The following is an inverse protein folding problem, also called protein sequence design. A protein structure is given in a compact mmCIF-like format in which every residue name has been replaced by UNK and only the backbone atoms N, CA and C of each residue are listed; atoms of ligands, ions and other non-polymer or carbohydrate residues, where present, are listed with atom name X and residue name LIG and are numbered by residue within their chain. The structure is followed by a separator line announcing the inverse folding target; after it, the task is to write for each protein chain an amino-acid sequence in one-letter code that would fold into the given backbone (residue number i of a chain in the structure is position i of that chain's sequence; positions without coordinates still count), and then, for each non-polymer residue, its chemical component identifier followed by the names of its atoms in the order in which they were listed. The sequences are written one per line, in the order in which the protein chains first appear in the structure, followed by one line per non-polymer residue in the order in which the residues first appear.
data_IF_763501406440
#
_entry.id   IF_763501406440
#
_cell.length_a   1.000
_cell.length_b   1.000
_cell.length_c   1.000
_cell.angle_alpha   90.00
_cell.angle_beta   90.00
_cell.angle_gamma   90.00
#
_symmetry.space_group_name_H-M   'P 1'
#
loop_
_entity.id
_entity.type
_entity.pdbx_description
1 polymer ?
#
# COMPACT_ATOMS: atom_id res chain seq x y z
N UNK A 1 57.36 43.19 4.28
CA UNK A 1 57.92 42.86 5.87
C UNK A 1 57.80 41.84 6.63
N UNK A 2 57.93 40.73 6.48
CA UNK A 2 58.23 40.04 7.86
C UNK A 2 56.76 39.82 8.29
N UNK A 3 56.39 38.42 8.20
CA UNK A 3 57.44 37.10 8.20
C UNK A 3 56.57 35.83 8.47
N UNK A 4 56.28 34.46 8.05
CA UNK A 4 55.73 33.94 8.28
C UNK A 4 56.77 33.18 9.89
N UNK A 5 56.00 32.05 10.52
CA UNK A 5 56.68 30.39 10.39
C UNK A 5 55.38 29.71 10.48
N UNK A 6 55.81 28.30 9.89
CA UNK A 6 54.66 27.46 9.73
C UNK A 6 54.86 26.78 11.16
N UNK A 7 54.33 25.54 11.55
CA UNK A 7 54.15 24.53 12.57
C UNK A 7 53.72 23.25 12.32
N UNK A 8 54.48 22.64 11.77
CA UNK A 8 53.86 21.11 11.87
C UNK A 8 53.78 20.36 13.16
N UNK A 9 52.96 19.61 13.07
CA UNK A 9 52.81 18.91 14.54
C UNK A 9 51.90 17.39 14.30
N UNK A 10 53.12 16.39 14.47
CA UNK A 10 53.30 15.24 14.31
C UNK A 10 51.80 13.92 14.92
N UNK A 11 51.86 12.98 14.65
CA UNK A 11 50.62 11.91 14.24
C UNK A 11 51.02 11.62 16.37
N UNK A 12 49.92 11.38 16.95
CA UNK A 12 49.59 10.12 17.64
C UNK A 12 48.99 9.38 17.33
N UNK A 13 49.57 8.07 17.19
CA UNK A 13 48.60 6.86 17.06
C UNK A 13 49.22 6.22 18.74
N UNK A 14 47.53 5.79 19.58
CA UNK A 14 47.04 5.82 20.79
C UNK A 14 46.43 4.21 20.25
N UNK A 15 46.51 3.02 20.68
CA UNK A 15 46.40 1.96 20.83
C UNK A 15 45.41 1.85 22.10
N UNK A 16 44.13 1.44 21.83
CA UNK A 16 43.37 1.11 22.41
C UNK A 16 43.22 -0.44 22.82
N UNK A 17 43.90 -0.93 23.44
CA UNK A 17 43.85 -2.66 23.72
C UNK A 17 42.70 -2.69 24.46
N UNK A 18 42.27 -3.86 23.78
CA UNK A 18 40.70 -4.68 24.58
C UNK A 18 40.92 -5.03 25.65
N UNK A 19 40.95 -5.01 26.97
CA UNK A 19 40.81 -6.18 28.25
C UNK A 19 39.29 -6.95 27.91
N UNK A 20 40.13 -8.41 28.00
CA UNK A 20 38.80 -9.22 28.46
C UNK A 20 37.77 -9.15 29.79
N UNK A 21 36.16 -8.92 29.63
CA UNK A 21 35.68 -9.20 30.94
C UNK A 21 35.78 -10.39 31.82
N UNK A 22 36.02 -10.88 32.95
CA UNK A 22 35.45 -12.15 33.71
C UNK A 22 34.35 -12.94 33.36
N UNK A 23 34.63 -14.10 33.36
CA UNK A 23 32.99 -14.96 33.69
C UNK A 23 33.13 -15.17 34.77
N UNK A 24 31.64 -14.08 35.29
CA UNK A 24 30.76 -14.26 36.43
C UNK A 24 30.72 -16.01 36.13
N UNK A 25 30.60 -17.02 37.11
CA UNK A 25 30.26 -18.17 36.85
C UNK A 25 28.73 -18.15 37.87
N UNK A 26 27.72 -18.38 36.59
CA UNK A 26 26.16 -18.61 36.92
C UNK A 26 26.40 -19.60 37.91
N UNK A 27 25.00 -19.86 38.67
CA UNK A 27 24.57 -20.24 39.88
C UNK A 27 23.72 -21.39 38.61
N UNK A 28 23.68 -22.71 39.08
CA UNK A 28 22.77 -23.85 38.37
C UNK A 28 21.35 -23.74 38.35
N UNK A 29 20.69 -23.70 37.73
CA UNK A 29 19.17 -23.52 37.58
C UNK A 29 18.14 -24.87 37.87
N UNK A 30 17.57 -25.07 38.60
CA UNK A 30 17.36 -26.88 38.37
C UNK A 30 16.15 -27.18 37.03
N UNK A 31 16.85 -27.90 36.67
CA UNK A 31 16.15 -28.72 34.99
C UNK A 31 14.56 -28.90 35.66
N UNK A 32 13.84 -28.13 35.81
CA UNK A 32 12.32 -29.16 36.20
C UNK A 32 11.26 -28.12 35.22
N UNK A 33 11.56 -26.77 34.99
CA UNK A 33 10.43 -25.33 34.88
C UNK A 33 10.56 -24.62 33.29
N UNK A 34 11.35 -24.77 32.60
CA UNK A 34 12.39 -24.35 30.92
C UNK A 34 11.61 -25.32 30.28
N UNK A 35 11.07 -26.60 30.05
CA UNK A 35 10.15 -27.43 28.86
C UNK A 35 9.03 -26.97 28.82
N UNK A 36 8.07 -26.05 29.80
CA UNK A 36 6.72 -26.36 29.38
C UNK A 36 6.45 -24.49 28.37
N UNK A 37 7.45 -24.06 28.55
CA UNK A 37 7.11 -22.33 27.48
C UNK A 37 7.47 -22.34 25.99
N UNK A 38 8.79 -23.12 25.88
CA UNK A 38 9.25 -23.33 24.92
C UNK A 38 8.09 -23.88 23.88
N UNK A 39 7.50 -25.26 24.21
CA UNK A 39 6.55 -25.60 23.36
C UNK A 39 5.00 -25.20 22.60
N UNK A 40 5.09 -23.84 23.76
CA UNK A 40 3.88 -23.49 23.38
C UNK A 40 4.30 -22.28 22.39
N UNK A 41 5.29 -21.49 22.31
CA UNK A 41 5.61 -20.68 20.79
C UNK A 41 5.82 -21.58 19.61
N UNK A 42 6.36 -22.54 20.25
CA UNK A 42 7.14 -23.57 18.76
C UNK A 42 5.74 -23.80 17.60
N UNK A 43 5.05 -24.14 18.78
CA UNK A 43 3.26 -24.41 18.04
C UNK A 43 2.72 -23.33 17.28
N UNK A 44 2.55 -22.37 17.94
CA UNK A 44 2.32 -21.11 17.61
C UNK A 44 3.09 -20.40 16.23
N UNK A 45 4.34 -20.96 16.39
CA UNK A 45 4.94 -20.20 15.26
C UNK A 45 5.05 -21.29 13.93
N UNK A 46 4.51 -22.13 14.12
CA UNK A 46 4.56 -23.37 12.73
C UNK A 46 2.88 -23.33 12.46
N UNK A 47 2.05 -23.12 12.85
CA UNK A 47 0.43 -22.88 12.09
C UNK A 47 0.22 -21.29 11.60
N UNK A 48 1.59 -20.60 11.73
CA UNK A 48 1.41 -19.31 10.90
C UNK A 48 2.50 -18.86 9.95
N UNK A 49 3.58 -19.77 9.48
CA UNK A 49 4.51 -19.68 8.37
C UNK A 49 4.56 -20.84 7.40
N UNK A 50 4.20 -21.80 7.95
CA UNK A 50 4.93 -23.24 7.16
C UNK A 50 3.52 -23.84 6.35
N UNK A 51 2.83 -23.36 5.37
CA UNK A 51 2.03 -24.03 4.49
C UNK A 51 2.17 -24.63 3.69
N UNK A 52 3.47 -24.50 2.92
CA UNK A 52 4.00 -25.47 1.46
C UNK A 52 5.85 -25.55 1.82
N UNK A 53 6.28 -26.86 2.57
CA UNK A 53 7.58 -27.47 2.53
C UNK A 53 7.30 -28.09 3.89
N UNK A 54 7.34 -29.81 3.78
CA UNK A 54 7.61 -30.88 4.60
C UNK A 54 6.57 -31.92 4.86
N UNK A 55 6.32 -32.02 3.50
CA UNK A 55 5.52 -33.50 3.45
C UNK A 55 5.85 -35.30 3.82
N UNK A 56 7.34 -34.72 4.39
CA UNK A 56 8.38 -35.79 5.07
C UNK A 56 8.33 -36.12 6.54
N UNK A 57 7.98 -34.88 7.36
CA UNK A 57 8.92 -34.70 8.58
C UNK A 57 7.62 -35.28 9.57
N UNK A 58 6.59 -34.98 9.03
CA UNK A 58 5.16 -35.34 10.08
C UNK A 58 5.00 -36.93 10.55
N UNK A 59 5.09 -37.52 9.80
CA UNK A 59 5.29 -38.44 10.29
C UNK A 59 5.23 -39.01 11.31
N UNK A 60 6.62 -39.01 11.28
CA UNK A 60 7.58 -39.27 12.53
C UNK A 60 7.70 -39.07 14.08
N UNK A 61 6.90 -37.52 14.05
CA UNK A 61 6.62 -36.65 15.16
C UNK A 61 5.04 -37.05 15.84
N UNK A 62 4.14 -37.38 14.77
CA UNK A 62 3.17 -38.02 15.28
C UNK A 62 2.83 -38.96 16.09
N UNK A 63 3.85 -40.34 16.12
CA UNK A 63 4.15 -41.27 16.69
C UNK A 63 4.55 -40.78 18.14
N UNK A 64 5.69 -40.60 18.42
CA UNK A 64 6.32 -39.63 19.19
C UNK A 64 5.41 -39.16 20.62
N UNK A 65 4.56 -38.17 19.96
CA UNK A 65 3.49 -38.15 21.11
C UNK A 65 2.46 -38.27 20.89
N UNK A 66 2.04 -39.13 19.98
CA UNK A 66 0.88 -39.94 20.24
C UNK A 66 1.37 -40.98 21.54
N UNK A 67 2.20 -41.40 21.59
CA UNK A 67 2.73 -42.58 22.58
C UNK A 67 3.19 -41.80 24.10
N UNK A 68 3.48 -40.57 24.18
CA UNK A 68 3.69 -39.75 25.33
C UNK A 68 2.36 -39.77 25.70
N UNK A 69 0.86 -38.89 25.26
CA UNK A 69 -0.18 -38.93 25.51
C UNK A 69 -1.08 -39.68 26.21
N UNK A 70 -0.49 -41.11 25.55
CA UNK A 70 -1.26 -42.31 25.92
C UNK A 70 -1.03 -42.78 27.29
N UNK A 71 0.85 -42.39 27.55
CA UNK A 71 1.21 -43.26 28.99
C UNK A 71 0.67 -42.00 30.26
N UNK A 72 0.70 -40.43 30.02
CA UNK A 72 0.04 -39.57 30.38
C UNK A 72 -1.41 -40.15 31.10
N UNK A 73 -2.07 -40.75 30.38
CA UNK A 73 -3.43 -41.01 30.51
C UNK A 73 -3.80 -42.25 31.37
N UNK A 74 -3.04 -43.00 31.47
CA UNK A 74 -3.05 -44.20 32.08
C UNK A 74 -2.73 -44.20 33.66
N UNK A 75 -2.75 -42.83 34.28
CA UNK A 75 -1.86 -42.88 35.70
C UNK A 75 -2.91 -41.90 36.19
N UNK A 76 -4.02 -41.36 36.27
CA UNK A 76 -4.97 -40.43 36.43
C UNK A 76 -6.03 -41.11 37.50
N UNK A 77 -6.36 -40.87 38.64
CA UNK A 77 -6.97 -41.69 39.34
C UNK A 77 -8.46 -41.11 38.59
N UNK A 78 -9.07 -42.39 38.11
CA UNK A 78 -10.58 -41.95 38.10
C UNK A 78 -11.62 -40.97 38.97
N UNK A 79 -11.52 -39.93 38.76
CA UNK A 79 -12.57 -39.39 39.42
C UNK A 79 -13.75 -39.58 38.07
N UNK A 80 -15.09 -40.32 39.04
CA UNK A 80 -15.93 -40.53 38.31
C UNK A 80 -16.68 -39.49 37.92
N UNK A 81 -17.04 -38.49 36.65
CA UNK A 81 -17.31 -37.77 36.17
C UNK A 81 -19.03 -37.62 35.96
N UNK A 82 -20.02 -37.04 36.62
CA UNK A 82 -21.24 -37.09 36.69
C UNK A 82 -21.92 -37.44 35.25
N UNK A 83 -22.57 -38.66 34.63
CA UNK A 83 -22.56 -39.27 33.52
C UNK A 83 -23.64 -37.61 33.01
N UNK A 84 -23.36 -36.42 32.73
CA UNK A 84 -24.45 -34.94 32.03
C UNK A 84 -24.03 -35.38 30.79
N UNK A 85 -24.92 -35.31 29.57
CA UNK A 85 -24.53 -35.82 28.31
C UNK A 85 -24.05 -34.31 28.36
N UNK A 86 -22.43 -34.87 26.97
CA UNK A 86 -21.57 -33.86 26.82
C UNK A 86 -22.51 -32.59 25.70
N UNK A 87 -22.74 -31.49 26.20
CA UNK A 87 -23.22 -30.37 25.92
C UNK A 87 -22.58 -30.35 24.28
N UNK A 88 -23.09 -30.20 23.54
CA UNK A 88 -22.04 -30.30 22.08
C UNK A 88 -21.86 -28.57 22.23
N UNK A 89 -20.33 -27.74 22.31
CA UNK A 89 -20.59 -26.37 22.88
C UNK A 89 -21.35 -25.41 21.13
N UNK A 90 -21.90 -24.06 21.55
CA UNK A 90 -22.01 -22.90 21.28
C UNK A 90 -20.69 -22.65 19.72
N UNK A 91 -20.73 -21.94 18.46
CA UNK A 91 -19.71 -21.87 18.32
C UNK A 91 -20.12 -19.97 17.86
N UNK A 92 -18.82 -19.11 17.77
CA UNK A 92 -19.10 -17.51 17.60
C UNK A 92 -18.70 -17.82 16.44
N UNK A 93 -19.36 -16.70 15.94
CA UNK A 93 -19.38 -16.44 14.20
C UNK A 93 -18.04 -15.54 14.38
N UNK A 94 -16.98 -15.99 13.53
CA UNK A 94 -15.90 -15.11 13.39
C UNK A 94 -16.21 -13.46 13.10
N UNK A 95 -15.11 -12.32 13.64
CA UNK A 95 -14.74 -11.18 13.31
C UNK A 95 -14.90 -10.82 11.75
N UNK A 96 -15.91 -10.17 11.31
CA UNK A 96 -15.38 -9.51 9.97
C UNK A 96 -14.52 -8.87 9.94
N UNK A 97 -13.96 -9.32 8.23
CA UNK A 97 -12.45 -8.91 7.80
C UNK A 97 -11.43 -9.19 9.02
N UNK A 98 -10.22 -8.76 9.40
CA UNK A 98 -9.60 -9.34 9.85
C UNK A 98 -9.85 -9.10 11.32
N UNK A 99 -10.89 -8.86 12.06
CA UNK A 99 -10.93 -8.66 13.72
C UNK A 99 -10.69 -7.16 13.92
N UNK A 100 -10.09 -6.20 13.20
CA UNK A 100 -9.66 -5.01 14.03
C UNK A 100 -10.78 -4.32 13.77
N UNK A 101 -11.61 -3.34 14.59
CA UNK A 101 -12.67 -2.32 14.13
C UNK A 101 -12.22 -1.12 15.30
N UNK A 102 -12.99 -0.11 14.22
CA UNK A 102 -13.24 1.28 15.23
C UNK A 102 -14.25 1.41 15.79
N UNK A 103 -14.76 0.67 15.89
CA UNK A 103 -16.49 0.36 16.44
C UNK A 103 -16.12 0.19 18.00
N UNK A 104 -16.87 0.93 18.68
CA UNK A 104 -16.52 0.81 19.98
C UNK A 104 -17.57 0.05 20.99
N UNK A 105 -18.54 -0.66 20.02
CA UNK A 105 -19.58 -1.30 20.22
C UNK A 105 -19.85 -2.91 19.47
N UNK A 106 -19.83 -3.74 19.48
CA UNK A 106 -20.01 -5.16 18.64
C UNK A 106 -21.15 -5.96 18.98
N UNK A 107 -21.65 -5.94 18.20
CA UNK A 107 -22.92 -7.27 18.20
C UNK A 107 -22.55 -8.56 17.78
N UNK A 108 -22.27 -9.97 18.84
CA UNK A 108 -21.69 -10.93 18.73
C UNK A 108 -22.75 -12.18 17.83
N UNK A 109 -22.57 -12.84 17.04
CA UNK A 109 -23.65 -13.77 16.70
C UNK A 109 -23.11 -15.01 17.04
N UNK A 110 -24.03 -16.46 16.96
CA UNK A 110 -23.32 -17.42 16.91
C UNK A 110 -24.11 -18.19 16.13
N UNK A 111 -24.11 -20.01 16.62
CA UNK A 111 -25.49 -20.85 16.49
C UNK A 111 -24.85 -21.64 17.71
N UNK A 112 -26.02 -22.60 17.72
CA UNK A 112 -25.95 -23.64 18.94
C UNK A 112 -26.30 -24.70 18.24
N UNK A 113 -25.88 -25.78 18.68
CA UNK A 113 -26.57 -27.03 18.60
C UNK A 113 -27.85 -27.44 18.14
N UNK A 114 -28.57 -28.25 17.08
CA UNK A 114 -29.61 -28.12 16.52
C UNK A 114 -30.32 -28.91 18.01
N UNK A 115 -29.81 -29.97 18.81
CA UNK A 115 -30.45 -30.40 19.86
C UNK A 115 -31.22 -29.57 20.89
N UNK A 116 -30.74 -28.38 20.83
CA UNK A 116 -31.18 -27.34 22.20
C UNK A 116 -31.95 -26.46 21.35
N UNK A 117 -32.15 -26.45 20.18
CA UNK A 117 -33.36 -25.45 19.94
C UNK A 117 -34.64 -25.52 20.39
N UNK A 118 -35.24 -24.30 20.56
CA UNK A 118 -36.88 -24.65 21.19
C UNK A 118 -36.94 -25.25 22.32
N UNK A 119 -35.65 -24.86 23.31
CA UNK A 119 -35.61 -25.83 24.30
C UNK A 119 -35.73 -24.55 25.46
N UNK A 120 -36.52 -23.89 26.17
CA UNK A 120 -36.42 -23.28 27.01
C UNK A 120 -35.81 -23.29 28.24
N UNK A 121 -34.98 -24.13 28.85
CA UNK A 121 -34.13 -24.05 29.84
C UNK A 121 -32.89 -24.09 29.70
N UNK A 122 -32.50 -23.75 28.15
CA UNK A 122 -31.12 -23.30 27.49
C UNK A 122 -30.58 -21.83 27.57
N UNK A 123 -29.42 -21.58 28.10
CA UNK A 123 -29.35 -20.24 27.46
C UNK A 123 -28.11 -20.54 27.07
N UNK A 124 -27.62 -19.46 25.83
CA UNK A 124 -26.22 -18.83 25.94
C UNK A 124 -25.40 -17.82 26.32
N UNK A 125 -24.65 -17.93 26.97
CA UNK A 125 -23.25 -17.19 27.94
C UNK A 125 -22.46 -17.05 27.30
N UNK A 126 -22.11 -15.98 27.21
CA UNK A 126 -21.02 -14.92 26.33
C UNK A 126 -20.00 -14.43 27.36
N UNK A 127 -18.69 -14.57 27.10
CA UNK A 127 -17.97 -14.22 28.43
C UNK A 127 -16.84 -13.55 27.57
N UNK A 128 -16.35 -12.35 28.17
CA UNK A 128 -14.90 -11.62 27.76
C UNK A 128 -14.06 -12.18 28.73
N UNK A 129 -13.20 -12.69 28.04
CA UNK A 129 -11.85 -12.98 29.21
C UNK A 129 -10.95 -12.26 29.02
N UNK A 130 -10.39 -12.32 30.35
CA UNK A 130 -9.11 -11.15 31.00
C UNK A 130 -8.18 -11.70 31.22
N UNK A 131 -6.90 -11.20 31.87
CA UNK A 131 -6.06 -11.75 32.14
C UNK A 131 -6.02 -13.13 33.36
N UNK A 132 -4.88 -13.76 33.16
CA UNK A 132 -5.16 -15.00 33.99
C UNK A 132 -6.59 -15.71 33.69
N UNK A 133 -7.60 -15.80 32.19
CA UNK A 133 -8.51 -16.89 32.37
C UNK A 133 -9.67 -16.03 33.26
N UNK A 134 -9.64 -15.37 33.99
CA UNK A 134 -10.97 -14.53 33.89
C UNK A 134 -11.79 -14.34 33.60
N UNK A 135 -12.99 -15.03 34.01
CA UNK A 135 -14.20 -14.61 32.94
C UNK A 135 -15.24 -13.76 33.10
N UNK A 136 -15.16 -12.73 32.58
CA UNK A 136 -16.33 -11.67 32.92
C UNK A 136 -17.44 -11.91 31.92
N UNK A 137 -18.67 -12.12 32.54
CA UNK A 137 -20.01 -12.42 31.69
C UNK A 137 -20.58 -11.06 31.16
N UNK A 138 -20.59 -11.22 29.60
CA UNK A 138 -21.41 -9.89 28.86
C UNK A 138 -22.50 -9.85 28.17
N UNK A 139 -22.62 -10.59 27.83
CA UNK A 139 -24.42 -11.40 27.39
C UNK A 139 -24.94 -12.80 28.10
N UNK A 140 -26.50 -12.78 28.25
CA UNK A 140 -26.98 -13.75 28.59
C UNK A 140 -28.20 -13.83 27.51
N UNK A 141 -28.25 -15.31 26.80
CA UNK A 141 -29.68 -15.09 25.35
C UNK A 141 -30.25 -16.42 25.87
N UNK A 142 -31.71 -16.72 25.65
CA UNK A 142 -32.29 -17.96 26.05
C UNK A 142 -32.09 -17.96 24.39
N UNK A 143 -31.97 -19.60 24.37
CA UNK A 143 -32.02 -20.34 22.61
C UNK A 143 -33.54 -20.04 22.20
N UNK A 144 -33.23 -19.80 21.49
CA UNK A 144 -34.61 -19.42 20.89
C UNK A 144 -35.02 -20.67 19.62
N UNK A 145 -36.26 -20.52 18.22
CA UNK A 145 -36.96 -21.55 17.83
C UNK A 145 -35.45 -21.38 16.47
N UNK A 146 -34.37 -21.08 16.56
CA UNK A 146 -33.72 -21.30 15.48
C UNK A 146 -32.11 -21.51 16.03
N UNK A 147 -31.53 -22.44 14.95
CA UNK A 147 -29.83 -22.03 15.82
C UNK A 147 -28.55 -21.08 15.94
N UNK A 148 -29.61 -19.92 15.15
CA UNK A 148 -28.85 -18.47 15.34
C UNK A 148 -28.91 -17.76 17.03
N UNK A 149 -28.08 -17.15 17.46
CA UNK A 149 -28.07 -16.07 18.23
C UNK A 149 -27.31 -14.87 17.91
N UNK A 150 -28.04 -13.75 18.99
CA UNK A 150 -27.36 -12.64 18.80
C UNK A 150 -27.24 -12.23 20.32
N UNK A 151 -26.39 -11.35 20.63
CA UNK A 151 -26.18 -10.61 21.99
C UNK A 151 -26.63 -9.11 21.28
N UNK A 152 -26.83 -8.10 22.62
CA UNK A 152 -26.99 -7.21 22.53
C UNK A 152 -25.54 -6.32 21.84
N UNK A 153 -25.45 -4.96 21.60
CA UNK A 153 -24.44 -4.03 21.42
C UNK A 153 -23.64 -4.55 22.51
N UNK A 154 -21.74 -5.20 22.50
CA UNK A 154 -21.01 -5.40 23.85
C UNK A 154 -20.25 -4.15 23.19
N UNK A 155 -19.79 -3.65 24.82
CA UNK A 155 -18.71 -2.02 24.95
C UNK A 155 -17.16 -3.43 24.65
N UNK A 156 -16.21 -2.70 23.70
CA UNK A 156 -15.09 -3.11 23.69
C UNK A 156 -14.79 -1.86 24.62
N UNK A 157 -13.04 -2.67 24.69
CA UNK A 157 -12.10 -1.82 25.41
C UNK A 157 -11.11 -1.96 24.34
N UNK A 158 -10.28 -0.75 24.42
CA UNK A 158 -9.09 -0.43 23.53
C UNK A 158 -8.30 -1.50 23.14
N UNK A 159 -7.83 -2.02 22.50
CA UNK A 159 -7.09 -3.62 21.73
C UNK A 159 -7.72 -4.27 21.88
N UNK A 160 -6.72 -5.72 22.21
CA UNK A 160 -8.10 -7.19 21.95
C UNK A 160 -9.14 -7.40 22.69
N UNK A 161 -9.96 -7.59 22.49
CA UNK A 161 -11.31 -8.21 22.88
C UNK A 161 -11.66 -9.62 22.68
N UNK A 162 -11.16 -10.58 23.44
CA UNK A 162 -11.44 -12.48 23.34
C UNK A 162 -12.66 -12.96 24.12
N UNK A 163 -13.52 -13.51 23.21
CA UNK A 163 -14.97 -13.61 23.64
C UNK A 163 -15.04 -15.13 23.04
N UNK A 164 -15.85 -16.18 24.25
CA UNK A 164 -16.12 -17.13 24.09
C UNK A 164 -17.81 -17.43 24.57
N UNK A 165 -18.38 -18.06 23.61
CA UNK A 165 -19.63 -18.67 24.33
C UNK A 165 -19.61 -20.27 25.23
N UNK A 166 -20.67 -19.87 25.96
CA UNK A 166 -20.79 -21.50 27.10
C UNK A 166 -22.50 -21.85 26.44
N UNK A 167 -22.63 -23.36 26.17
CA UNK A 167 -24.21 -23.67 26.69
C UNK A 167 -24.25 -23.65 28.32
N UNK A 168 -25.22 -23.54 28.53
CA UNK A 168 -25.80 -23.71 30.05
C UNK A 168 -26.95 -24.25 29.97
N UNK A 169 -27.56 -25.12 30.64
CA UNK A 169 -28.21 -26.39 31.00
C UNK A 169 -28.59 -26.25 32.15
N UNK A 170 -30.03 -26.92 32.54
CA UNK A 170 -30.20 -27.14 34.35
C UNK A 170 -28.91 -27.60 35.00
N UNK A 171 -28.39 -28.23 34.43
CA UNK A 171 -26.98 -29.13 34.98
C UNK A 171 -26.02 -28.86 34.98
N UNK A 172 -25.70 -27.43 34.64
CA UNK A 172 -24.33 -26.13 34.62
C UNK A 172 -24.31 -26.07 33.32
N UNK A 173 -23.19 -25.33 33.37
CA UNK A 173 -22.33 -24.69 31.76
C UNK A 173 -21.63 -26.11 31.50
N UNK A 174 -22.08 -25.87 29.72
CA UNK A 174 -20.86 -26.94 29.05
C UNK A 174 -19.41 -26.67 28.35
N UNK A 175 -19.08 -27.26 27.61
CA UNK A 175 -17.69 -26.62 26.96
C UNK A 175 -17.84 -25.13 26.61
N UNK A 176 -16.81 -24.34 26.64
CA UNK A 176 -16.55 -23.19 25.54
C UNK A 176 -16.02 -23.53 24.21
N UNK A 177 -16.83 -22.34 23.47
CA UNK A 177 -16.96 -21.98 22.07
C UNK A 177 -14.90 -21.70 21.85
N UNK A 178 -14.50 -21.84 20.45
CA UNK A 178 -13.42 -21.56 20.25
C UNK A 178 -13.30 -20.27 20.42
N UNK A 179 -12.23 -19.58 21.00
CA UNK A 179 -12.04 -17.99 21.07
C UNK A 179 -12.33 -17.24 20.23
N UNK A 180 -13.33 -16.33 19.57
CA UNK A 180 -12.94 -15.06 19.06
C UNK A 180 -12.69 -13.64 19.91
N UNK A 181 -11.55 -13.01 18.69
CA UNK A 181 -11.10 -11.64 18.85
C UNK A 181 -11.20 -10.74 17.97
N UNK A 182 -11.70 -9.73 18.93
CA UNK A 182 -11.83 -8.28 17.98
C UNK A 182 -11.19 -7.56 19.00
N UNK A 183 -10.17 -6.68 18.04
CA UNK A 183 -9.21 -5.76 18.20
C UNK A 183 -10.26 -4.51 18.07
N UNK A 184 -10.32 -3.30 19.38
CA UNK A 184 -10.95 -1.94 19.04
C UNK A 184 -9.61 -1.48 19.03
N UNK A 185 -10.03 -0.35 17.93
CA UNK A 185 -8.88 0.39 17.33
C UNK A 185 -9.33 1.99 16.83
N UNK A 186 -9.70 3.11 17.93
CA UNK A 186 -9.76 3.82 17.66
C UNK A 186 -9.26 5.41 17.66
N UNK A 187 -7.43 4.88 16.85
CA UNK A 187 -6.69 6.02 17.28
C UNK A 187 -6.52 5.90 15.41
N UNK A 188 -6.52 6.87 14.81
CA UNK A 188 -5.95 7.52 13.28
C UNK A 188 -4.27 7.30 13.44
N UNK A 189 -3.88 6.61 12.11
CA UNK A 189 -2.04 6.49 11.96
C UNK A 189 -1.66 7.76 11.91
N UNK A 190 -0.64 7.62 12.93
CA UNK A 190 0.53 9.04 12.59
C UNK A 190 1.06 8.99 10.81
N UNK A 191 0.61 9.98 10.22
CA UNK A 191 1.50 10.13 8.97
C UNK A 191 2.17 11.37 8.72
N UNK A 192 4.00 11.13 8.20
CA UNK A 192 4.15 12.22 8.21
C UNK A 192 5.41 12.60 6.67
N UNK A 193 4.81 13.23 6.09
CA UNK A 193 5.13 13.27 4.57
C UNK A 193 6.99 13.88 5.03
N UNK A 194 8.14 13.43 4.14
CA UNK A 194 9.20 13.87 4.26
C UNK A 194 9.58 14.07 2.85
N UNK A 195 9.21 14.27 1.63
CA UNK A 195 9.76 13.83 0.40
C UNK A 195 8.39 14.18 -0.62
N UNK A 196 7.96 15.00 -1.01
CA UNK A 196 8.84 16.95 -1.35
C UNK A 196 8.35 17.77 -0.94
N UNK A 197 9.15 17.70 -0.25
CA UNK A 197 8.89 19.87 0.73
C UNK A 197 7.43 20.41 -0.05
N UNK A 198 7.22 21.20 1.03
CA UNK A 198 6.44 22.59 1.17
C UNK A 198 6.41 22.72 -0.51
N UNK A 199 5.14 22.95 -1.29
CA UNK A 199 5.04 23.73 -2.65
C UNK A 199 6.52 24.00 -3.51
N UNK A 200 6.77 22.43 -3.78
CA UNK A 200 7.97 22.40 -4.47
C UNK A 200 7.79 21.99 -6.21
N UNK A 201 8.77 22.70 -6.90
CA UNK A 201 8.85 22.64 -8.06
C UNK A 201 8.88 21.41 -8.87
N UNK A 202 8.34 20.87 -9.67
CA UNK A 202 8.96 19.84 -10.12
C UNK A 202 8.80 19.54 -11.81
N UNK A 203 9.83 19.08 -12.14
CA UNK A 203 9.85 19.44 -13.70
C UNK A 203 9.48 18.38 -14.45
N UNK A 204 9.04 17.36 -13.82
CA UNK A 204 9.19 15.65 -14.42
C UNK A 204 7.60 15.58 -14.30
N UNK A 205 7.28 14.53 -15.11
CA UNK A 205 5.48 13.80 -14.81
C UNK A 205 5.05 13.23 -14.21
N UNK A 206 5.71 12.91 -13.15
CA UNK A 206 5.70 12.39 -11.97
C UNK A 206 6.70 12.69 -10.65
N UNK A 207 6.58 12.46 -9.19
CA UNK A 207 6.95 12.97 -8.55
C UNK A 207 7.04 11.92 -7.57
N UNK A 208 8.01 11.60 -6.77
CA UNK A 208 8.18 10.32 -5.59
C UNK A 208 7.87 11.03 -4.59
N UNK A 209 6.76 10.85 -3.69
CA UNK A 209 6.16 11.45 -2.45
C UNK A 209 6.34 10.07 -1.52
N UNK A 210 7.49 10.43 -0.46
CA UNK A 210 8.01 9.68 0.46
C UNK A 210 7.50 10.14 1.98
N UNK A 211 7.51 9.11 3.13
CA UNK A 211 6.99 9.16 4.52
C UNK A 211 7.80 8.24 5.51
N UNK A 212 6.51 8.93 6.13
CA UNK A 212 6.43 7.66 7.45
C UNK A 212 5.08 7.38 7.66
N UNK A 213 5.04 6.24 8.43
CA UNK A 213 3.69 6.01 8.85
C UNK A 213 3.83 4.80 10.03
N UNK A 214 2.82 3.78 10.42
CA UNK A 214 3.10 2.82 11.32
C UNK A 214 2.83 1.66 10.88
N UNK A 215 4.00 0.21 10.94
CA UNK A 215 3.83 -0.99 10.31
C UNK A 215 2.13 -1.34 10.04
N UNK A 216 2.09 -1.98 9.13
CA UNK A 216 0.39 -2.55 8.37
C UNK A 216 -0.64 -1.49 7.97
N UNK A 217 0.12 -0.05 8.53
CA UNK A 217 -1.30 0.88 7.85
C UNK A 217 -0.85 0.75 5.82
N UNK A 218 -1.87 1.23 5.44
CA UNK A 218 -2.17 1.27 4.04
C UNK A 218 -2.31 2.94 3.60
N UNK A 219 -1.13 3.54 2.85
CA UNK A 219 -0.81 4.30 1.85
C UNK A 219 -1.44 4.44 0.72
N UNK A 220 -2.45 5.72 0.93
CA UNK A 220 -2.71 5.44 -0.56
C UNK A 220 -3.45 7.30 -1.26
N UNK A 221 -2.59 7.50 -1.98
CA UNK A 221 -2.25 8.61 -2.69
C UNK A 221 -2.93 9.11 -4.39
N UNK A 222 -3.62 10.33 -3.97
CA UNK A 222 -4.48 10.77 -4.82
C UNK A 222 -4.60 11.87 -5.56
N UNK A 223 -4.12 12.35 -6.99
CA UNK A 223 -3.96 13.44 -7.54
C UNK A 223 -5.21 14.32 -7.86
N UNK A 224 -5.75 15.32 -7.13
CA UNK A 224 -6.92 15.71 -7.46
C UNK A 224 -7.25 16.46 -8.54
N UNK A 225 -6.08 16.71 -9.16
CA UNK A 225 -6.24 17.55 -10.99
C UNK A 225 -5.73 16.27 -11.92
N UNK A 226 -5.42 15.07 -11.49
CA UNK A 226 -5.50 13.67 -12.22
C UNK A 226 -7.11 12.96 -12.21
N UNK A 227 -8.10 13.67 -12.73
CA UNK A 227 -9.13 12.56 -12.44
C UNK A 227 -9.01 11.46 -13.51
N UNK A 228 -9.23 10.28 -12.79
CA UNK A 228 -9.38 9.04 -14.14
C UNK A 228 -8.24 8.16 -13.23
N UNK A 229 -7.03 8.85 -12.68
CA UNK A 229 -6.37 7.61 -12.62
C UNK A 229 -6.54 7.16 -10.87
N UNK A 230 -5.89 5.53 -11.42
CA UNK A 230 -6.76 4.89 -9.40
C UNK A 230 -5.55 5.55 -8.52
N UNK A 231 -5.93 5.49 -7.33
CA UNK A 231 -5.38 5.99 -6.33
C UNK A 231 -4.03 5.06 -6.14
N UNK A 232 -2.45 5.40 -6.23
CA UNK A 232 -1.17 4.34 -6.21
C UNK A 232 -1.40 4.37 -4.42
N UNK A 233 -1.48 2.78 -4.52
CA UNK A 233 -1.14 2.41 -3.25
C UNK A 233 -0.10 1.57 -2.48
N UNK A 234 0.43 1.59 -0.99
CA UNK A 234 1.67 0.62 -0.67
C UNK A 234 0.96 0.32 1.05
N UNK A 235 1.57 -0.84 1.34
CA UNK A 235 1.25 -0.87 2.61
C UNK A 235 2.81 -0.84 2.90
N UNK A 236 2.62 -0.19 4.34
CA UNK A 236 4.06 0.38 5.38
C UNK A 236 4.98 -0.69 5.86
N UNK A 237 6.15 -1.38 5.28
CA UNK A 237 6.57 -2.66 6.31
C UNK A 237 7.23 -2.14 7.62
N UNK A 238 7.86 -3.05 8.25
CA UNK A 238 8.58 -2.67 9.48
C UNK A 238 9.50 -1.50 9.64
N UNK A 239 10.20 -0.90 8.81
CA UNK A 239 10.94 0.09 8.72
C UNK A 239 10.33 1.49 8.78
N UNK A 240 8.85 1.11 9.04
CA UNK A 240 7.56 2.42 8.89
C UNK A 240 7.79 3.51 7.78
N UNK A 241 8.68 2.96 7.20
CA UNK A 241 9.06 4.44 5.54
C UNK A 241 7.96 3.79 4.51
N UNK A 242 7.75 4.71 3.77
CA UNK A 242 6.96 4.57 2.27
C UNK A 242 7.45 5.30 0.96
N UNK A 243 7.22 4.96 0.30
CA UNK A 243 7.64 5.87 -1.13
C UNK A 243 6.81 5.28 -1.93
N UNK A 244 6.32 6.17 -2.86
CA UNK A 244 4.57 6.13 -3.65
C UNK A 244 5.51 6.72 -4.92
N UNK A 245 4.97 6.69 -6.51
CA UNK A 245 5.20 7.85 -7.42
C UNK A 245 3.96 8.07 -7.74
N UNK A 246 3.40 9.82 -8.06
CA UNK A 246 2.40 10.73 -8.55
C UNK A 246 2.34 11.02 -9.90
N UNK A 247 1.66 10.67 -10.75
CA UNK A 247 1.59 11.69 -11.57
C UNK A 247 0.98 13.28 -11.24
N UNK A 248 1.68 13.70 -12.37
CA UNK A 248 1.10 15.49 -11.87
C UNK A 248 0.75 15.58 -13.24
N UNK A 249 -0.56 16.71 -13.20
CA UNK A 249 -0.66 17.49 -14.06
C UNK A 249 0.53 19.29 -14.44
N UNK A 250 0.52 19.29 -15.24
CA UNK A 250 0.66 21.18 -15.43
C UNK A 250 0.39 21.95 -14.15
N UNK A 251 0.83 22.78 -14.25
CA UNK A 251 0.97 23.67 -12.84
C UNK A 251 0.74 23.38 -11.80
N UNK A 252 -0.24 24.06 -10.64
CA UNK A 252 -0.60 22.94 -9.53
C UNK A 252 -1.58 22.03 -9.36
N UNK A 253 -0.85 21.06 -8.37
CA UNK A 253 -1.55 19.84 -7.97
C UNK A 253 -1.63 19.97 -6.79
N UNK A 254 -2.48 19.29 -6.34
CA UNK A 254 -3.49 19.10 -5.29
C UNK A 254 -3.00 17.69 -4.58
N UNK A 255 -2.12 16.85 -3.90
CA UNK A 255 -2.16 15.55 -3.61
C UNK A 255 -2.20 15.21 -2.22
N UNK A 256 -3.72 14.26 -2.22
CA UNK A 256 -3.91 13.48 -0.91
C UNK A 256 -3.43 12.17 -0.70
N UNK A 257 -2.42 12.47 0.34
CA UNK A 257 -1.71 11.36 1.08
C UNK A 257 -2.77 10.68 2.12
N UNK A 258 -3.28 9.52 2.07
CA UNK A 258 -4.04 9.00 3.11
C UNK A 258 -3.61 7.59 3.93
N UNK A 259 -3.34 8.09 5.18
CA UNK A 259 -2.83 6.32 5.81
C UNK A 259 -4.41 5.98 6.52
N UNK A 260 -4.49 4.83 6.10
CA UNK A 260 -5.68 3.81 6.62
C UNK A 260 -4.62 2.55 7.34
N UNK A 261 -5.23 2.12 8.67
CA UNK A 261 -5.18 1.39 9.39
C UNK A 261 -6.02 0.32 9.30
N UNK A 262 -5.64 -0.67 10.24
CA UNK A 262 -6.32 -2.21 10.17
C UNK A 262 -7.91 -1.81 10.19
N UNK A 263 -7.88 -1.09 11.60
CA UNK A 263 -9.42 -0.88 11.83
C UNK A 263 -10.23 0.27 11.23
N UNK A 264 -9.81 0.27 9.81
CA UNK A 264 -10.34 1.50 8.96
C UNK A 264 -10.34 3.47 9.70
N UNK A 265 -9.17 3.52 10.39
CA UNK A 265 -9.31 4.81 10.78
C UNK A 265 -8.39 5.68 9.70
N UNK A 266 -8.45 6.83 9.61
CA UNK A 266 -7.83 7.34 8.43
C UNK A 266 -7.22 8.81 8.96
N UNK A 267 -5.84 9.02 8.31
CA UNK A 267 -5.06 10.37 8.68
C UNK A 267 -4.51 10.94 7.04
N UNK A 268 -5.54 12.05 6.57
CA UNK A 268 -5.11 12.41 5.57
C UNK A 268 -4.22 13.50 5.72
N UNK A 269 -3.44 13.83 4.59
CA UNK A 269 -2.43 14.87 4.49
C UNK A 269 -2.31 15.26 3.29
N UNK A 270 -2.88 16.69 2.95
CA UNK A 270 -2.56 17.35 1.84
C UNK A 270 -1.02 18.05 1.02
N UNK A 271 -0.73 18.02 0.33
CA UNK A 271 0.17 18.48 -0.22
C UNK A 271 0.41 19.09 -1.37
N UNK A 272 1.08 20.10 -1.81
CA UNK A 272 1.04 21.18 -2.88
C UNK A 272 2.02 20.88 -3.93
N UNK A 273 2.30 21.00 -4.63
CA UNK A 273 3.28 20.11 -5.73
C UNK A 273 3.17 21.15 -7.24
N UNK A 274 4.00 22.04 -7.35
CA UNK A 274 4.00 22.92 -8.83
C UNK A 274 4.99 22.27 -9.56
N UNK A 275 3.81 21.77 -10.57
CA UNK A 275 5.17 20.77 -12.25
C UNK A 275 5.22 21.95 -13.03
N UNK A 276 6.28 22.61 -13.42
CA UNK A 276 6.66 23.46 -14.33
C UNK A 276 7.26 22.32 -15.26
N UNK A 277 6.79 23.01 -16.47
CA UNK A 277 6.92 22.00 -17.83
C UNK A 277 8.65 22.26 -18.37
N UNK A 278 9.45 23.77 -18.18
CA UNK A 278 10.39 24.50 -18.75
C UNK A 278 9.69 24.28 -20.18
N UNK A 279 10.80 24.87 -20.62
CA UNK A 279 10.14 25.22 -22.19
C UNK A 279 10.08 24.08 -23.03
N UNK A 280 8.89 23.17 -23.54
CA UNK A 280 9.05 22.79 -24.43
C UNK A 280 9.39 22.67 -25.77
N UNK A 281 10.41 22.58 -26.19
CA UNK A 281 11.16 22.64 -27.34
C UNK A 281 10.12 21.80 -29.15
N UNK A 282 10.10 22.51 -30.24
CA UNK A 282 10.00 22.29 -31.33
C UNK A 282 10.89 22.60 -32.38
N UNK A 283 11.77 21.53 -33.17
CA UNK A 283 12.46 22.25 -33.49
C UNK A 283 12.15 21.52 -35.42
N UNK A 284 11.22 22.53 -36.10
CA UNK A 284 10.71 22.30 -37.59
C UNK A 284 11.88 22.38 -38.90
N UNK A 285 11.97 21.42 -39.60
CA UNK A 285 12.72 21.62 -40.11
C UNK A 285 11.90 21.44 -41.84
N UNK A 286 12.20 21.88 -43.06
CA UNK A 286 11.98 21.74 -44.19
C UNK A 286 12.77 21.58 -44.88
N UNK A 287 12.18 20.43 -46.06
CA UNK A 287 12.92 20.21 -47.72
C UNK A 287 11.71 19.88 -48.31
N UNK A 288 12.34 20.95 -49.43
CA UNK A 288 13.32 21.73 -49.95
C UNK A 288 12.81 23.18 -48.95
N UNK A 289 13.74 24.05 -48.04
CA UNK A 289 13.45 25.64 -48.03
C UNK A 289 13.46 26.34 -49.20
N UNK A 290 14.28 25.88 -50.23
CA UNK A 290 13.63 27.01 -51.77
C UNK A 290 12.64 26.40 -52.43
N UNK A 291 11.71 26.62 -53.14
CA UNK A 291 10.59 26.37 -53.86
C UNK A 291 10.91 27.03 -54.99
N UNK A 292 11.11 25.94 -56.28
CA UNK A 292 10.94 26.54 -57.63
C UNK A 292 9.48 27.22 -58.01
N UNK A 293 9.40 28.34 -58.00
CA UNK A 293 8.03 28.83 -58.30
C UNK A 293 7.04 28.47 -59.54
N UNK A 294 8.26 27.87 -60.72
CA UNK A 294 7.68 27.19 -62.05
C UNK A 294 7.58 26.00 -61.84
N UNK A 295 7.96 25.05 -60.60
CA UNK A 295 7.49 23.64 -60.69
C UNK A 295 6.88 23.48 -59.76
N UNK A 296 6.12 22.52 -59.79
CA UNK A 296 5.54 21.33 -58.53
C UNK A 296 6.34 20.76 -57.86
N UNK A 297 6.42 21.05 -56.39
CA UNK A 297 7.73 20.60 -55.26
C UNK A 297 7.07 19.92 -54.77
N UNK A 298 7.53 19.15 -53.85
CA UNK A 298 7.34 18.14 -52.80
C UNK A 298 8.03 18.27 -51.45
N UNK A 299 7.13 19.30 -50.36
CA UNK A 299 7.50 19.89 -49.66
C UNK A 299 7.47 18.85 -48.34
N UNK A 300 8.60 18.56 -47.72
CA UNK A 300 8.14 17.58 -46.56
C UNK A 300 8.80 18.59 -44.97
N UNK A 301 7.56 18.32 -44.44
CA UNK A 301 8.09 19.23 -42.91
C UNK A 301 8.30 18.37 -41.57
N UNK A 302 9.54 18.23 -41.11
CA UNK A 302 9.64 17.02 -39.90
C UNK A 302 10.08 18.18 -38.69
N UNK A 303 8.78 17.84 -37.82
CA UNK A 303 9.24 18.60 -36.45
C UNK A 303 10.11 17.40 -35.60
N UNK A 304 10.81 17.75 -34.82
CA UNK A 304 11.18 16.97 -33.65
C UNK A 304 11.21 17.90 -32.32
N UNK A 305 10.27 17.41 -31.34
CA UNK A 305 9.90 18.32 -30.64
C UNK A 305 10.34 17.22 -29.27
N UNK A 306 10.57 17.97 -28.28
CA UNK A 306 11.20 17.26 -26.84
C UNK A 306 10.70 18.10 -25.57
N UNK A 307 10.24 17.46 -24.38
CA UNK A 307 9.93 17.74 -22.88
C UNK A 307 11.67 18.66 -22.52
N UNK A 308 11.07 19.65 -21.50
CA UNK A 308 12.23 20.22 -20.79
C UNK A 308 13.30 19.59 -20.80
N UNK A 309 13.17 18.59 -20.18
CA UNK A 309 14.68 17.36 -20.16
C UNK A 309 15.25 17.01 -21.26
N UNK A 310 14.79 17.37 -22.11
CA UNK A 310 15.44 16.93 -23.57
C UNK A 310 14.78 15.51 -24.00
N UNK A 311 14.09 14.90 -23.09
CA UNK A 311 13.36 13.71 -23.75
C UNK A 311 12.28 14.17 -24.81
N UNK A 312 12.37 13.07 -25.63
CA UNK A 312 11.13 12.80 -26.66
C UNK A 312 9.98 12.98 -26.32
N UNK A 313 9.22 14.09 -27.04
CA UNK A 313 7.74 13.93 -26.95
C UNK A 313 6.74 12.76 -27.54
N UNK A 314 6.70 12.03 -26.77
CA UNK A 314 5.82 10.85 -27.56
C UNK A 314 4.54 11.34 -27.59
N UNK A 315 3.90 10.57 -28.68
CA UNK A 315 2.15 10.87 -28.69
C UNK A 315 1.80 12.21 -28.63
N UNK A 316 2.35 13.25 -28.76
CA UNK A 316 2.43 15.07 -29.10
C UNK A 316 1.21 15.06 -30.28
N UNK A 317 0.20 15.65 -30.16
CA UNK A 317 -0.46 16.24 -31.57
C UNK A 317 0.23 16.89 -31.89
N UNK A 318 1.09 17.00 -33.72
CA UNK A 318 1.77 18.18 -34.12
C UNK A 318 0.49 18.76 -35.49
N UNK A 319 0.52 19.78 -35.89
CA UNK A 319 -0.40 20.28 -36.81
C UNK A 319 0.60 21.43 -37.13
N UNK A 320 0.48 20.45 -38.57
CA UNK A 320 1.76 21.95 -39.40
C UNK A 320 0.65 22.73 -40.41
N UNK A 321 1.54 23.93 -40.25
CA UNK A 321 0.75 24.93 -41.46
C UNK A 321 1.74 25.52 -42.52
N UNK A 322 1.64 25.58 -43.70
CA UNK A 322 2.27 26.30 -44.51
C UNK A 322 1.98 27.12 -45.23
N UNK A 323 2.39 28.63 -45.86
CA UNK A 323 2.37 29.41 -46.14
C UNK A 323 3.49 30.05 -47.38
N UNK A 324 2.88 30.05 -48.62
CA UNK A 324 3.44 30.17 -49.67
C UNK A 324 3.21 31.00 -50.34
N UNK A 325 4.09 32.14 -50.55
CA UNK A 325 3.48 33.43 -51.14
C UNK A 325 2.74 32.79 -52.78
N UNK A 326 1.57 33.52 -53.27
CA UNK A 326 0.32 33.06 -54.09
C UNK A 326 -0.15 31.64 -53.89
N UNK A 327 -0.09 30.82 -52.70
CA UNK A 327 -0.98 30.02 -52.14
C UNK A 327 -1.69 30.46 -50.76
N UNK A 328 -2.57 30.00 -50.55
CA UNK A 328 -3.13 30.00 -49.59
C UNK A 328 -2.57 29.16 -48.48
N UNK A 329 -3.14 28.96 -46.83
CA UNK A 329 -2.72 28.01 -46.04
C UNK A 329 -3.21 26.88 -46.33
N UNK A 330 -2.03 25.83 -45.75
CA UNK A 330 -2.04 24.66 -46.34
C UNK A 330 -1.81 24.06 -44.98
N UNK A 331 -2.36 23.22 -44.16
CA UNK A 331 -2.45 22.61 -42.99
C UNK A 331 -2.69 20.91 -43.01
N UNK A 332 -1.99 20.38 -41.97
CA UNK A 332 -1.80 18.86 -42.31
C UNK A 332 -3.11 17.90 -41.22
N UNK A 333 -3.68 19.01 -41.08
CA UNK A 333 -4.67 17.77 -39.64
C UNK A 333 -3.77 17.72 -38.35
N UNK A 334 -4.39 16.61 -37.67
CA UNK A 334 -3.52 16.32 -36.37
C UNK A 334 -2.54 14.84 -37.03
N UNK A 335 -1.50 15.15 -36.52
CA UNK A 335 -0.63 14.11 -36.41
C UNK A 335 0.22 13.73 -35.44
N UNK A 336 0.16 12.04 -35.10
CA UNK A 336 0.91 12.11 -33.71
C UNK A 336 2.57 11.88 -33.70
N UNK A 337 3.32 12.30 -33.04
CA UNK A 337 4.61 12.18 -32.48
C UNK A 337 5.09 10.66 -32.35
N UNK A 338 6.18 10.15 -33.48
CA UNK A 338 6.28 8.70 -32.78
C UNK A 338 7.35 8.86 -31.65
N UNK A 339 7.63 7.66 -31.31
CA UNK A 339 8.98 7.53 -30.04
C UNK A 339 10.07 7.94 -30.33
N UNK A 340 10.55 8.81 -30.98
CA UNK A 340 11.69 9.53 -31.19
C UNK A 340 11.17 11.07 -30.84
N UNK A 341 9.86 11.32 -30.99
CA UNK A 341 9.63 12.69 -30.84
C UNK A 341 9.50 13.11 -31.85
N UNK A 342 8.91 12.31 -33.27
CA UNK A 342 9.32 13.49 -34.21
C UNK A 342 7.49 12.80 -34.91
N UNK A 343 7.21 13.89 -36.03
CA UNK A 343 6.07 13.81 -37.08
C UNK A 343 7.16 14.51 -38.29
N UNK A 344 6.15 13.88 -39.24
CA UNK A 344 6.57 14.31 -40.46
C UNK A 344 5.01 14.82 -41.60
N UNK A 345 5.19 15.50 -42.07
CA UNK A 345 4.36 16.26 -42.75
C UNK A 345 4.29 16.76 -44.29
N UNK A 346 3.94 16.05 -45.11
CA UNK A 346 4.47 16.03 -46.91
C UNK A 346 3.17 16.73 -47.58
N UNK A 347 3.49 18.06 -48.28
CA UNK A 347 2.58 18.27 -49.29
C UNK A 347 2.84 19.07 -50.54
N UNK A 348 2.43 18.86 -51.26
CA UNK A 348 2.58 19.45 -52.64
C UNK A 348 2.39 20.99 -52.99
N UNK A 349 3.22 21.76 -53.52
CA UNK A 349 3.41 23.07 -53.47
C UNK A 349 3.52 23.27 -55.37
N UNK A 350 2.11 23.69 -55.85
CA UNK A 350 1.91 24.03 -57.09
C UNK A 350 1.66 25.42 -57.21
N UNK A 351 2.14 26.35 -58.08
CA UNK A 351 1.79 27.30 -58.86
C UNK A 351 2.39 28.59 -57.69
N UNK A 352 3.38 28.71 -56.98
CA UNK A 352 4.26 29.20 -55.74
C UNK A 352 4.89 30.63 -56.79
N UNK A 353 4.32 31.63 -56.10
CA UNK A 353 4.59 32.93 -56.41
C UNK A 353 5.86 33.35 -56.04
N UNK A 354 7.06 33.96 -56.76
CA UNK A 354 8.28 34.48 -55.61
C UNK A 354 7.98 34.97 -55.03
N UNK A 355 9.12 35.07 -53.66
CA UNK A 355 8.38 35.48 -53.05
C UNK A 355 8.82 34.55 -51.47
N UNK A 356 8.84 35.30 -50.28
CA UNK A 356 9.25 34.56 -48.53
C UNK A 356 7.89 33.90 -48.23
N UNK A 357 7.63 32.52 -47.65
CA UNK A 357 6.57 32.18 -46.63
C UNK A 357 7.68 31.22 -45.83
N UNK A 358 6.62 30.83 -45.33
CA UNK A 358 6.43 29.84 -43.73
C UNK A 358 5.74 28.40 -43.48
N UNK A 359 6.64 27.88 -42.66
CA UNK A 359 6.09 26.38 -42.58
C UNK A 359 6.10 26.72 -40.76
N UNK A 360 4.99 26.52 -40.11
CA UNK A 360 4.91 26.79 -38.68
C UNK A 360 4.12 24.86 -38.20
N UNK A 361 4.56 24.54 -36.93
CA UNK A 361 4.23 23.19 -36.47
C UNK A 361 3.97 23.80 -35.08
N UNK A 362 2.26 23.59 -34.57
CA UNK A 362 1.84 23.53 -33.59
C UNK A 362 1.91 22.26 -32.73
N UNK A 363 3.05 22.20 -32.04
CA UNK A 363 2.68 20.69 -31.05
C UNK A 363 2.18 20.59 -29.61
N UNK A 364 1.11 19.51 -29.68
CA UNK A 364 0.48 19.80 -28.32
C UNK A 364 0.47 18.42 -27.69
N UNK A 365 1.29 18.20 -26.36
CA UNK A 365 1.72 17.35 -25.65
C UNK A 365 0.50 16.60 -25.11
N UNK A 366 0.51 15.30 -24.48
CA UNK A 366 -1.12 14.94 -23.88
C UNK A 366 -1.60 15.33 -22.67
N UNK A 367 -0.79 16.19 -22.30
CA UNK A 367 -1.30 16.68 -21.32
C UNK A 367 -1.90 18.65 -21.26
N UNK A 368 -1.87 18.79 -22.72
CA UNK A 368 -2.32 20.01 -23.07
C UNK A 368 -1.13 20.98 -23.44
N UNK A 369 -0.17 20.66 -22.68
CA UNK A 369 1.44 22.02 -23.23
C UNK A 369 1.36 22.40 -24.97
N UNK A 370 1.39 23.50 -25.44
CA UNK A 370 1.40 23.84 -26.31
C UNK A 370 3.25 24.12 -26.46
N UNK A 371 3.67 23.96 -27.79
CA UNK A 371 4.94 24.60 -28.22
C UNK A 371 4.92 25.20 -29.55
N UNK A 372 5.36 26.14 -30.51
CA UNK A 372 5.41 26.31 -31.34
C UNK A 372 6.80 26.21 -32.04
N UNK A 373 7.16 25.50 -33.28
CA UNK A 373 8.32 26.02 -34.46
C UNK A 373 8.05 26.33 -35.47
N UNK A 374 8.79 27.05 -36.02
CA UNK A 374 8.40 28.05 -37.64
C UNK A 374 9.87 27.79 -38.42
N UNK A 375 9.91 27.79 -38.95
CA UNK A 375 10.96 27.85 -40.61
C UNK A 375 10.47 28.85 -41.47
N UNK A 376 11.44 29.60 -42.23
CA UNK A 376 11.16 30.28 -43.79
C UNK A 376 11.28 29.30 -44.87
N UNK A 377 10.45 29.66 -45.80
CA UNK A 377 10.26 29.16 -46.89
C UNK A 377 10.77 30.04 -47.90
N UNK A 378 11.37 29.95 -49.29
CA UNK A 378 11.74 31.03 -50.22
C UNK A 378 11.44 30.39 -51.89
N UNK A 379 10.16 31.08 -52.33
CA UNK A 379 10.04 30.47 -53.61
C UNK A 379 10.76 31.88 -54.58
N UNK A 380 11.54 30.97 -55.37
CA UNK A 380 12.12 31.84 -56.38
C UNK A 380 11.89 31.48 -58.48
#
# INVERSE_FOLDING_TARGET
MRGRPSRSIASAQDGLRYKPLNRRRGLPIPAGIVGLELFSVVAVFMLTVGGRLLGGIVAEVGKVVGEAVNRVASEAPATVAPSGVALDTPILDSPPGNGYTSQPAQVLAGSVPKAVVGKSNYLVRVYLMGAKAVRTKVAEIQVGATTRFRTDAITLKEGPNTFIAVLVSPSGEGGASPPVIYTLDTRAPALTITSPGANVLVKGTSVSVAGRSENGVTISIHNRQFPGGAPASVVVGESGTFRVSVKLVVGDNSVDVIATDQADNSTTVNIQIKRDYGQLAAHLTASPTKINSNKVVVLTLTVHATASNGAPLTNATAYFMVNVSGLGEIDSGPIKTDAKGMATFTTTIAGAVKGSGWASVLVTSDLGDQVKGTTILNAY
#
